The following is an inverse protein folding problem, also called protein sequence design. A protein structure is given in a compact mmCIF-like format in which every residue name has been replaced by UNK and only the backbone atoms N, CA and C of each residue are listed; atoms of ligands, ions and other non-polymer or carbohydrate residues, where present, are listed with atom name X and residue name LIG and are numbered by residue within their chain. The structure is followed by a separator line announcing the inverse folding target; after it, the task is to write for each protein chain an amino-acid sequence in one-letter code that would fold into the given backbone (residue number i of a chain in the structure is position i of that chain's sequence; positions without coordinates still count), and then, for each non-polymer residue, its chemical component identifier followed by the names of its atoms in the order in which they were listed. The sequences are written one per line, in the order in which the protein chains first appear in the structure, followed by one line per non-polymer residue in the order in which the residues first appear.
data_IF_766329635758
#
_entry.id   IF_766329635758
#
_cell.length_a   1.000
_cell.length_b   1.000
_cell.length_c   1.000
_cell.angle_alpha   90.00
_cell.angle_beta   90.00
_cell.angle_gamma   90.00
#
_symmetry.space_group_name_H-M   'P 1'
#
loop_
_entity.id
_entity.type
_entity.pdbx_description
1 polymer ?
#
# COMPACT_ATOMS: atom_id res chain seq x y z
N UNK A 1 -9.53 -16.45 -8.66
CA UNK A 1 -8.85 -14.67 -8.62
C UNK A 1 -9.23 -14.50 -7.37
N UNK A 2 -8.15 -14.05 -6.71
CA UNK A 2 -8.80 -13.59 -5.38
C UNK A 2 -8.34 -12.25 -5.09
N UNK A 3 -9.29 -11.63 -5.99
CA UNK A 3 -9.07 -10.43 -5.87
C UNK A 3 -9.94 -9.11 -5.40
N UNK A 4 -11.07 -9.85 -4.81
CA UNK A 4 -12.14 -9.36 -3.77
C UNK A 4 -12.57 -9.22 -2.94
N UNK A 5 -10.97 -9.52 -2.19
CA UNK A 5 -11.27 -9.62 -0.55
C UNK A 5 -11.92 -8.12 -0.28
N UNK A 6 -13.47 -8.43 0.19
CA UNK A 6 -13.90 -7.06 1.06
C UNK A 6 -13.43 -6.22 2.30
N UNK A 7 -12.97 -5.21 2.50
CA UNK A 7 -12.43 -5.05 3.87
C UNK A 7 -13.50 -4.04 4.24
N UNK A 8 -14.03 -3.31 3.97
CA UNK A 8 -15.17 -2.78 4.41
C UNK A 8 -16.35 -3.20 4.14
N UNK A 9 -17.28 -3.55 4.80
CA UNK A 9 -18.37 -4.16 4.21
C UNK A 9 -19.38 -2.64 4.07
N UNK A 10 -19.50 -1.94 5.54
CA UNK A 10 -20.49 -0.84 5.42
C UNK A 10 -20.08 0.00 4.28
N UNK A 11 -19.16 0.17 3.63
CA UNK A 11 -19.11 1.04 2.67
C UNK A 11 -18.81 0.41 0.72
N UNK A 12 -18.74 -0.64 1.12
CA UNK A 12 -18.32 -2.17 0.02
C UNK A 12 -16.90 -1.87 -0.62
N UNK A 13 -16.02 -1.64 0.44
CA UNK A 13 -14.21 -1.24 -0.20
C UNK A 13 -13.91 -2.65 0.03
N UNK A 14 -12.89 -2.88 -1.58
CA UNK A 14 -12.05 -4.04 -1.31
C UNK A 14 -10.71 -3.58 -0.94
N UNK A 15 -10.01 -4.89 -0.60
CA UNK A 15 -8.45 -4.72 -0.86
C UNK A 15 -7.90 -3.98 -2.26
N UNK A 16 -8.66 -4.02 -3.58
CA UNK A 16 -7.84 -3.24 -4.39
C UNK A 16 -8.44 -2.19 -4.38
N UNK A 17 -9.24 -1.47 -3.60
CA UNK A 17 -9.76 -0.31 -3.76
C UNK A 17 -8.71 1.08 -2.82
N UNK A 18 -8.20 -0.17 -1.70
CA UNK A 18 -7.75 0.34 -0.90
C UNK A 18 -6.02 0.40 -1.37
N UNK A 19 -5.79 -0.62 -2.00
CA UNK A 19 -4.36 -0.51 -3.07
C UNK A 19 -4.48 0.44 -4.11
N UNK A 20 -5.50 0.95 -4.79
CA UNK A 20 -5.25 1.83 -5.71
C UNK A 20 -5.39 3.69 -5.20
N UNK A 21 -6.08 3.61 -3.88
CA UNK A 21 -6.10 4.50 -2.72
C UNK A 21 -4.39 4.80 -2.41
N UNK A 22 -3.87 3.41 -2.21
CA UNK A 22 -2.14 4.00 -1.54
C UNK A 22 -1.59 4.35 -3.10
N UNK A 23 -1.59 3.84 -4.18
CA UNK A 23 -1.14 4.14 -5.38
C UNK A 23 -1.33 5.89 -5.78
N UNK A 24 -2.44 6.42 -5.50
CA UNK A 24 -2.62 7.50 -4.97
C UNK A 24 -1.81 8.42 -4.47
N UNK A 25 -1.46 8.15 -3.61
CA UNK A 25 -0.97 8.79 -2.11
C UNK A 25 -1.05 8.40 -0.90
N UNK A 26 -1.99 7.47 -0.74
CA UNK A 26 -2.64 7.48 0.74
C UNK A 26 -1.77 6.69 1.31
N UNK A 27 -1.50 7.08 2.51
CA UNK A 27 -0.20 6.43 3.75
C UNK A 27 -0.66 6.18 5.13
N UNK A 28 -1.41 6.74 5.39
CA UNK A 28 -2.83 7.07 6.59
C UNK A 28 -4.28 6.45 6.30
N UNK A 29 -4.51 6.23 7.52
CA UNK A 29 -5.60 5.66 7.48
C UNK A 29 -6.88 6.85 7.64
N UNK A 30 -6.43 8.25 7.52
CA UNK A 30 -7.18 9.13 7.70
C UNK A 30 -7.48 9.69 5.65
N UNK A 31 -6.32 9.42 5.36
CA UNK A 31 -6.35 9.44 3.76
C UNK A 31 -7.09 8.71 2.96
N UNK A 32 -7.01 7.41 3.63
CA UNK A 32 -7.91 5.86 3.05
C UNK A 32 -9.33 6.46 3.65
N UNK A 33 -10.37 7.14 4.70
CA UNK A 33 -11.05 7.10 4.86
C UNK A 33 -11.46 8.26 3.77
N UNK A 34 -10.93 9.57 3.70
CA UNK A 34 -10.99 10.57 2.72
C UNK A 34 -11.09 10.10 1.20
N UNK A 35 -10.26 8.66 0.69
CA UNK A 35 -10.42 8.66 -0.07
C UNK A 35 -11.34 7.47 -0.56
N UNK A 36 -11.64 6.77 -0.09
CA UNK A 36 -12.48 5.40 0.03
C UNK A 36 -13.49 5.71 0.83
N UNK A 37 -13.96 6.32 2.11
CA UNK A 37 -14.59 6.48 2.91
C UNK A 37 -15.28 4.90 3.89
N UNK A 38 -13.87 4.15 3.34
CA UNK A 38 -13.46 3.08 4.58
C UNK A 38 -13.11 3.30 6.14
N UNK A 39 -13.68 2.81 6.95
CA UNK A 39 -13.56 2.97 8.60
C UNK A 39 -14.57 4.17 8.98
N UNK A 40 -15.41 4.77 8.50
CA UNK A 40 -15.78 6.13 8.65
C UNK A 40 -17.31 5.63 9.04
N UNK A 41 -17.76 4.40 8.73
CA UNK A 41 -18.83 3.88 9.30
C UNK A 41 -18.56 2.96 10.67
N UNK A 42 -18.73 1.59 10.98
CA UNK A 42 -18.83 1.28 12.07
C UNK A 42 -17.35 0.88 12.63
N UNK A 43 -16.40 1.20 12.07
CA UNK A 43 -14.48 1.22 12.56
C UNK A 43 -14.10 0.28 12.31
N UNK A 44 -14.91 -1.00 12.10
CA UNK A 44 -14.13 -2.43 12.24
C UNK A 44 -13.17 -3.03 11.73
N UNK A 45 -12.87 -2.19 10.35
CA UNK A 45 -12.00 -2.37 9.45
C UNK A 45 -10.94 -1.82 9.16
N UNK A 46 -10.63 -0.55 10.11
CA UNK A 46 -9.23 0.04 10.44
C UNK A 46 -8.10 -0.76 10.69
N UNK A 47 -8.37 -2.05 11.33
CA UNK A 47 -7.13 -2.54 12.05
C UNK A 47 -6.88 -3.37 10.92
N UNK A 48 -7.45 -4.07 9.75
CA UNK A 48 -7.43 -4.99 9.12
C UNK A 48 -6.73 -3.87 7.40
N UNK A 49 -7.40 -2.46 7.39
CA UNK A 49 -6.46 -1.09 6.46
C UNK A 49 -5.30 -0.72 7.10
N UNK A 50 -4.76 -0.82 8.10
CA UNK A 50 -3.79 -0.86 9.00
C UNK A 50 -2.47 -1.31 8.86
N UNK A 51 -2.87 -2.84 8.73
CA UNK A 51 -1.95 -3.74 8.13
C UNK A 51 -1.77 -3.78 6.74
N UNK A 52 -2.61 -3.43 5.55
CA UNK A 52 -2.90 -3.44 4.38
C UNK A 52 -1.99 -2.21 3.97
N UNK A 53 -1.83 -1.24 4.86
CA UNK A 53 -1.07 0.02 4.79
C UNK A 53 0.57 -0.21 4.94
N UNK A 54 0.34 -0.92 6.31
CA UNK A 54 1.95 -1.37 6.61
C UNK A 54 2.91 -2.54 4.83
N UNK A 55 1.95 -3.29 4.41
CA UNK A 55 2.09 -3.70 3.80
C UNK A 55 2.28 -3.34 2.27
N UNK A 56 3.74 -3.26 1.54
CA UNK A 56 3.69 -3.12 0.35
C UNK A 56 3.91 -3.97 -0.80
N UNK A 57 4.30 -5.47 -0.47
CA UNK A 57 4.76 -6.23 -1.09
C UNK A 57 4.05 -7.80 -0.84
N UNK A 58 3.20 -8.29 -1.24
CA UNK A 58 2.46 -9.13 -0.46
C UNK A 58 3.55 -10.34 -1.03
N UNK A 59 4.07 -10.51 -2.17
CA UNK A 59 4.85 -11.95 -2.49
C UNK A 59 6.63 -11.97 -1.62
N UNK A 60 6.62 -10.95 -1.32
CA UNK A 60 7.74 -10.52 -0.35
C UNK A 60 7.74 -10.39 1.06
N UNK A 61 6.78 -10.01 1.19
CA UNK A 61 6.56 -9.88 2.71
C UNK A 61 6.77 -7.78 3.13
N UNK A 62 7.26 -7.54 2.06
CA UNK A 62 8.01 -6.08 2.01
C UNK A 62 7.30 -4.72 2.70
N UNK A 63 7.48 -4.37 4.09
CA UNK A 63 6.53 -3.39 4.64
C UNK A 63 6.97 -2.16 4.21
N UNK A 64 5.75 -1.12 4.12
CA UNK A 64 6.03 0.16 3.93
C UNK A 64 7.44 0.95 4.74
N UNK A 65 7.59 0.39 5.67
CA UNK A 65 9.40 1.28 6.45
C UNK A 65 10.18 0.46 5.65
N UNK A 66 10.60 -0.61 5.04
CA UNK A 66 11.07 -0.99 4.67
C UNK A 66 11.17 -0.36 3.04
N UNK A 67 10.55 0.09 2.57
CA UNK A 67 10.40 0.81 1.01
C UNK A 67 10.66 2.16 1.50
N UNK A 68 10.05 3.07 2.67
CA UNK A 68 10.87 4.01 3.15
C UNK A 68 12.15 3.97 3.13
N UNK A 69 12.39 3.08 3.90
CA UNK A 69 13.76 2.87 4.41
C UNK A 69 14.99 3.18 3.38
N UNK A 70 14.30 2.06 2.16
CA UNK A 70 15.46 2.30 1.22
C UNK A 70 15.32 3.14 0.26
N UNK A 71 14.41 4.29 0.22
CA UNK A 71 14.28 5.34 -0.11
C UNK A 71 15.10 6.25 0.66
N UNK A 72 15.49 6.46 1.64
CA UNK A 72 15.96 7.38 2.88
C UNK A 72 17.15 7.10 2.55
N UNK A 73 18.00 5.54 2.19
CA UNK A 73 18.89 5.10 1.75
C UNK A 73 19.65 5.76 0.23
N UNK A 74 18.59 6.68 -0.33
CA UNK A 74 18.89 7.04 -1.64
C UNK A 74 18.64 5.67 -3.22
N UNK A 75 17.68 4.84 -2.78
CA UNK A 75 16.96 4.32 -3.50
C UNK A 75 15.86 5.32 -4.54
N UNK A 76 16.17 5.64 -5.49
CA UNK A 76 15.28 7.25 -6.34
C UNK A 76 14.71 6.17 -7.25
N UNK A 77 14.99 4.71 -7.69
CA UNK A 77 14.44 3.72 -8.63
C UNK A 77 13.70 3.30 -8.15
N UNK A 78 12.73 2.23 -9.22
CA UNK A 78 12.11 0.84 -9.01
C UNK A 78 13.57 -0.29 -8.89
N UNK A 79 13.89 -0.10 -9.55
CA UNK A 79 15.19 -1.02 -9.58
C UNK A 79 16.04 -0.74 -7.93
N UNK A 80 16.58 0.17 -7.95
CA UNK A 80 17.44 0.04 -6.01
C UNK A 80 16.31 -0.08 -5.46
N UNK A 81 15.34 0.17 -5.41
CA UNK A 81 14.05 -0.32 -4.06
C UNK A 81 14.06 -1.89 -4.24
N UNK A 82 13.75 -2.29 -5.44
CA UNK A 82 13.62 -3.91 -5.57
C UNK A 82 15.11 -4.66 -5.27
N UNK A 83 15.98 -3.93 -5.80
CA UNK A 83 17.59 -4.98 -5.35
C UNK A 83 17.73 -4.58 -3.45
N UNK A 84 17.34 -3.74 -2.90
CA UNK A 84 17.36 -3.33 -1.32
C UNK A 84 16.01 -4.23 -0.15
N UNK A 85 15.17 -4.24 -1.23
CA UNK A 85 13.83 -4.24 -0.27
C UNK A 85 12.98 -5.85 -0.97
N UNK A 86 13.40 -5.71 -2.46
CA UNK A 86 12.86 -7.03 -3.03
C UNK A 86 11.18 -6.97 -3.46
N UNK A 87 10.77 -5.51 -3.39
CA UNK A 87 9.85 -5.00 -3.74
C UNK A 87 9.79 -4.62 -5.33
N UNK A 88 9.11 -4.94 -6.20
CA UNK A 88 9.01 -4.78 -7.81
C UNK A 88 9.95 -5.94 -8.65
N UNK A 89 10.72 -6.58 -8.14
CA UNK A 89 11.60 -7.30 -8.49
C UNK A 89 10.23 -9.21 -9.45
N UNK A 90 9.70 -9.29 -8.00
CA UNK A 90 8.50 -10.55 -8.42
C UNK A 90 7.35 -10.10 -9.57
N UNK A 91 6.47 -10.14 -8.70
CA UNK A 91 5.38 -10.23 -10.04
C UNK A 91 4.92 -8.74 -10.73
N UNK A 92 5.46 -8.09 -10.33
CA UNK A 92 5.55 -6.33 -10.90
C UNK A 92 4.21 -5.99 -10.21
N UNK A 93 3.60 -6.22 -9.26
CA UNK A 93 2.28 -5.81 -8.72
C UNK A 93 2.23 -4.31 -8.11
N UNK A 94 3.26 -4.36 -7.03
CA UNK A 94 3.78 -3.53 -6.11
C UNK A 94 4.22 -2.43 -6.59
N UNK A 95 4.70 -2.47 -8.14
CA UNK A 95 5.62 -1.62 -8.66
C UNK A 95 5.32 0.16 -8.72
N UNK A 96 3.67 0.11 -9.28
CA UNK A 96 3.35 1.03 -9.11
C UNK A 96 2.90 1.41 -7.91
N UNK A 97 2.73 1.31 -6.72
CA UNK A 97 2.77 1.53 -5.28
C UNK A 97 4.31 1.78 -4.91
N UNK A 98 5.26 1.53 -5.54
CA UNK A 98 7.09 1.38 -5.29
C UNK A 98 7.00 2.81 -5.51
N UNK A 99 6.73 3.36 -6.66
CA UNK A 99 7.07 4.51 -7.71
C UNK A 99 6.83 5.47 -7.17
N UNK A 100 5.39 5.70 -6.58
CA UNK A 100 4.83 6.80 -5.79
C UNK A 100 5.04 6.68 -4.43
N UNK A 101 5.72 5.82 -3.95
CA UNK A 101 6.17 6.16 -2.58
C UNK A 101 7.81 6.31 -2.90
N UNK A 102 8.07 6.29 -4.39
CA UNK A 102 9.48 7.01 -4.50
C UNK A 102 9.21 8.98 -4.54
N UNK A 103 7.94 8.98 -5.75
CA UNK A 103 8.01 10.12 -6.36
C UNK A 103 7.73 11.03 -4.86
N UNK A 104 7.17 10.54 -3.26
CA UNK A 104 6.00 11.13 -2.66
C UNK A 104 7.62 10.89 -1.24
N UNK A 105 8.43 10.36 -1.44
CA UNK A 105 9.59 9.99 -0.70
C UNK A 105 9.07 10.05 0.87
N UNK A 106 7.52 9.28 0.82
CA UNK A 106 7.12 8.49 1.99
C UNK A 106 6.03 7.41 1.83
#
# INVERSE_FOLDING_TARGET
MAGDKIICHCKQVSYIDIRKAMIKGARTLDEIKEMTGAATGCGRCSGEIEKILASVCGCKGTSLEDVVNAVKNGADTTDKVAELTGAGSGCGRCKALVENIIELKR
#
